data_IF_993891356381
#
_entry.id   IF_993891356381
#
_cell.length_a   1.000
_cell.length_b   1.000
_cell.length_c   1.000
_cell.angle_alpha   90.00
_cell.angle_beta   90.00
_cell.angle_gamma   90.00
#
_symmetry.space_group_name_H-M   'P 1'
#
loop_
_entity.id
_entity.type
_entity.pdbx_description
1 polymer ?
#
# COMPACT_ATOMS: atom_id res chain seq x y z
N UNK A 1 -12.40 -18.65 -9.38
CA UNK A 1 -13.38 -19.20 -8.24
C UNK A 1 -14.02 -17.60 -8.22
N UNK A 2 -13.40 -16.98 -6.82
CA UNK A 2 -14.21 -16.38 -6.72
C UNK A 2 -14.82 -15.16 -6.91
N UNK A 3 -13.82 -14.46 -8.01
CA UNK A 3 -14.12 -13.51 -9.28
C UNK A 3 -15.13 -13.84 -10.11
N UNK A 4 -15.66 -14.98 -10.19
CA UNK A 4 -16.68 -15.91 -11.21
C UNK A 4 -18.01 -16.01 -10.47
N UNK A 5 -18.01 -15.39 -9.41
CA UNK A 5 -19.21 -15.49 -8.33
C UNK A 5 -19.41 -13.83 -7.97
N UNK A 6 -18.67 -13.03 -8.05
CA UNK A 6 -18.64 -12.04 -7.99
C UNK A 6 -18.66 -11.61 -6.49
N UNK A 7 -17.69 -12.55 -5.83
CA UNK A 7 -17.84 -12.61 -4.59
C UNK A 7 -16.02 -12.40 -4.36
N UNK A 8 -15.69 -12.48 -2.98
CA UNK A 8 -13.90 -11.95 -2.18
C UNK A 8 -13.67 -12.26 -0.76
N UNK A 9 -12.43 -12.94 -0.77
CA UNK A 9 -12.08 -13.35 0.12
C UNK A 9 -12.30 -12.01 1.31
N UNK A 10 -12.68 -12.29 2.50
CA UNK A 10 -12.92 -11.20 3.65
C UNK A 10 -11.31 -10.73 4.36
N UNK A 11 -10.49 -9.35 3.61
CA UNK A 11 -9.72 -9.58 4.16
C UNK A 11 -9.49 -8.83 5.10
N UNK A 12 -10.76 -8.03 5.39
CA UNK A 12 -10.63 -6.93 6.02
C UNK A 12 -11.14 -7.66 7.79
N UNK A 13 -11.50 -8.72 7.49
CA UNK A 13 -11.67 -9.58 8.74
C UNK A 13 -10.61 -10.51 9.13
N UNK A 14 -9.64 -10.67 7.97
CA UNK A 14 -8.23 -11.64 8.05
C UNK A 14 -7.30 -10.06 9.07
N UNK A 15 -7.16 -9.01 8.08
CA UNK A 15 -6.67 -7.88 9.01
C UNK A 15 -6.96 -7.62 10.25
N UNK A 16 -7.65 -7.74 10.80
CA UNK A 16 -8.36 -7.43 11.81
C UNK A 16 -8.28 -8.52 13.26
N UNK A 17 -8.43 -9.56 12.32
CA UNK A 17 -7.89 -10.33 13.58
C UNK A 17 -6.23 -11.14 13.27
N UNK A 18 -5.67 -10.50 12.56
CA UNK A 18 -4.33 -10.69 12.12
C UNK A 18 -4.10 -12.22 12.20
N UNK A 19 -4.78 -12.97 11.42
CA UNK A 19 -4.57 -14.50 11.50
C UNK A 19 -6.13 -14.79 9.98
N UNK A 20 -5.09 -15.80 9.26
CA UNK A 20 -5.97 -16.34 8.69
C UNK A 20 -7.18 -17.70 9.34
N UNK A 21 -8.41 -17.75 9.16
CA UNK A 21 -8.35 -18.53 9.51
C UNK A 21 -9.09 -20.05 9.00
N UNK A 22 -9.33 -21.43 9.91
CA UNK A 22 -9.05 -22.64 9.61
C UNK A 22 -9.65 -23.24 8.23
N UNK A 23 -10.52 -22.22 7.47
CA UNK A 23 -11.60 -22.70 6.46
C UNK A 23 -10.54 -21.84 4.95
N UNK A 24 -9.87 -21.10 5.72
CA UNK A 24 -9.47 -20.24 4.34
C UNK A 24 -7.75 -21.17 4.42
N UNK A 25 -6.96 -21.35 5.12
CA UNK A 25 -5.90 -22.32 5.44
C UNK A 25 -6.43 -23.65 4.69
N UNK A 26 -7.52 -24.27 5.18
CA UNK A 26 -7.99 -25.50 4.00
C UNK A 26 -8.07 -25.84 2.46
N UNK A 27 -8.64 -24.13 2.15
CA UNK A 27 -8.98 -23.75 0.72
C UNK A 27 -7.24 -23.15 -0.10
N UNK A 28 -6.47 -23.07 1.25
CA UNK A 28 -5.30 -22.63 0.47
C UNK A 28 -4.40 -23.82 0.00
N UNK A 29 -4.79 -24.75 0.90
CA UNK A 29 -3.89 -25.95 0.96
C UNK A 29 -4.28 -26.89 -0.65
N UNK A 30 -5.24 -26.85 -0.29
CA UNK A 30 -6.40 -27.82 -1.61
C UNK A 30 -5.93 -27.02 -3.34
N UNK A 31 -6.21 -25.80 -2.93
CA UNK A 31 -5.77 -24.83 -4.26
C UNK A 31 -4.38 -25.17 -4.41
N UNK A 32 -3.61 -25.47 -3.45
CA UNK A 32 -1.66 -25.45 -3.49
C UNK A 32 -1.91 -26.63 -4.03
N UNK A 33 -2.27 -27.57 -3.62
CA UNK A 33 -1.96 -29.26 -4.09
C UNK A 33 -1.91 -28.83 -5.23
N UNK A 34 -3.26 -28.91 -5.47
CA UNK A 34 -3.84 -29.43 -7.18
C UNK A 34 -3.26 -28.25 -8.15
N UNK A 35 -2.43 -26.82 -7.96
CA UNK A 35 -1.27 -26.15 -8.68
C UNK A 35 -0.26 -27.07 -8.71
N UNK A 36 -0.07 -27.28 -7.22
CA UNK A 36 1.61 -28.09 -7.50
C UNK A 36 1.91 -29.50 -8.66
N UNK A 37 0.70 -29.85 -7.48
CA UNK A 37 0.78 -31.79 -9.02
C UNK A 37 0.60 -30.94 -10.31
N UNK A 38 -0.22 -29.66 -10.98
CA UNK A 38 0.18 -29.28 -12.47
C UNK A 38 1.69 -29.20 -12.78
N UNK A 39 1.95 -28.31 -12.00
CA UNK A 39 3.39 -27.10 -12.06
C UNK A 39 4.34 -28.49 -12.71
N UNK A 40 4.54 -29.40 -11.64
CA UNK A 40 5.54 -30.39 -11.52
C UNK A 40 5.71 -31.32 -12.83
N UNK A 41 4.21 -31.53 -13.19
CA UNK A 41 4.17 -31.52 -14.78
C UNK A 41 4.02 -31.66 -15.76
N UNK A 42 5.16 -30.45 -16.16
CA UNK A 42 4.59 -29.68 -17.39
C UNK A 42 4.72 -30.54 -19.16
N UNK A 43 4.36 -29.72 -20.05
CA UNK A 43 4.23 -30.02 -20.87
C UNK A 43 5.75 -31.00 -21.64
N UNK A 44 5.32 -31.95 -22.48
CA UNK A 44 6.95 -32.59 -23.20
C UNK A 44 7.79 -31.37 -23.52
N UNK A 45 9.03 -32.02 -23.62
CA UNK A 45 10.24 -30.65 -24.14
C UNK A 45 10.67 -29.88 -22.60
N UNK A 46 9.90 -29.90 -21.36
CA UNK A 46 9.99 -28.88 -20.75
C UNK A 46 10.22 -29.62 -19.19
N UNK A 47 11.45 -29.39 -18.72
CA UNK A 47 12.06 -29.43 -17.91
C UNK A 47 12.43 -28.82 -16.73
N UNK A 48 12.45 -27.15 -17.23
CA UNK A 48 12.72 -26.00 -16.09
C UNK A 48 11.21 -26.08 -15.42
N UNK A 49 10.90 -26.09 -14.05
CA UNK A 49 9.70 -26.49 -13.56
C UNK A 49 9.39 -24.50 -13.24
N UNK A 50 10.70 -23.85 -13.02
CA UNK A 50 10.55 -22.41 -12.41
C UNK A 50 10.54 -21.53 -13.89
N UNK A 51 11.06 -21.79 -14.91
CA UNK A 51 10.72 -21.24 -16.27
C UNK A 51 9.62 -21.63 -17.18
N UNK A 52 9.17 -22.97 -16.59
CA UNK A 52 7.52 -23.38 -17.09
C UNK A 52 6.56 -22.37 -16.15
N UNK A 53 6.61 -22.55 -14.80
CA UNK A 53 5.53 -21.53 -13.97
C UNK A 53 5.36 -19.70 -14.14
N UNK A 54 6.37 -19.22 -15.22
CA UNK A 54 6.43 -17.96 -16.07
C UNK A 54 5.89 -17.68 -16.98
N UNK A 55 5.23 -18.83 -17.92
CA UNK A 55 4.82 -19.00 -18.63
C UNK A 55 3.38 -18.79 -19.35
N UNK A 56 2.80 -17.76 -19.90
CA UNK A 56 1.10 -17.52 -19.90
C UNK A 56 0.20 -19.03 -19.75
N UNK A 57 0.79 -20.18 -20.99
CA UNK A 57 0.67 -21.07 -21.50
C UNK A 57 0.28 -22.47 -19.75
N UNK A 58 0.95 -21.70 -19.21
CA UNK A 58 0.86 -22.20 -17.46
C UNK A 58 0.12 -22.32 -17.01
N UNK A 59 -0.33 -20.84 -17.09
CA UNK A 59 -1.57 -20.14 -16.24
C UNK A 59 -2.84 -20.55 -16.89
N UNK A 60 -2.84 -20.87 -17.85
CA UNK A 60 -3.69 -20.69 -18.89
C UNK A 60 -4.04 -22.42 -18.35
N UNK A 61 -3.26 -23.47 -18.57
CA UNK A 61 -3.70 -25.01 -18.49
C UNK A 61 -4.03 -25.13 -16.97
N UNK A 62 -3.60 -24.10 -15.87
CA UNK A 62 -4.30 -24.35 -14.58
C UNK A 62 -5.45 -23.86 -14.33
N UNK A 63 -5.74 -22.63 -15.77
CA UNK A 63 -7.07 -21.81 -15.11
C UNK A 63 -8.07 -23.25 -15.63
N UNK A 64 -7.90 -23.77 -17.00
CA UNK A 64 -8.85 -25.10 -17.62
C UNK A 64 -9.38 -25.75 -16.51
N UNK A 65 -8.54 -25.57 -15.30
CA UNK A 65 -8.72 -26.85 -14.58
C UNK A 65 -9.77 -25.98 -12.97
N UNK A 66 -10.08 -24.79 -13.12
CA UNK A 66 -10.99 -23.93 -12.39
C UNK A 66 -12.26 -24.68 -11.50
N UNK A 67 -13.46 -25.07 -12.53
CA UNK A 67 -14.22 -25.72 -12.07
C UNK A 67 -13.64 -27.10 -11.38
N UNK A 68 -12.91 -27.65 -11.67
CA UNK A 68 -12.65 -28.88 -10.58
C UNK A 68 -11.82 -28.75 -9.31
N UNK A 69 -11.37 -27.33 -9.63
CA UNK A 69 -10.63 -26.77 -7.82
C UNK A 69 -11.65 -26.51 -7.48
N UNK A 70 -12.69 -25.68 -8.03
CA UNK A 70 -13.96 -25.32 -6.85
C UNK A 70 -14.73 -26.29 -6.28
N UNK A 71 -14.82 -27.86 -7.23
CA UNK A 71 -16.13 -28.82 -6.44
C UNK A 71 -14.62 -29.38 -5.31
N UNK A 72 -13.35 -29.05 -5.35
CA UNK A 72 -12.35 -29.67 -4.13
C UNK A 72 -12.71 -28.87 -3.06
N UNK A 73 -13.24 -27.36 -3.28
CA UNK A 73 -13.20 -26.48 -2.09
C UNK A 73 -14.23 -26.92 -0.52
N UNK A 74 -14.26 -26.65 0.41
CA UNK A 74 -15.21 -27.05 1.33
C UNK A 74 -16.10 -25.76 1.21
N UNK A 75 -17.54 -26.21 1.70
CA UNK A 75 -18.66 -25.89 1.56
C UNK A 75 -18.75 -24.18 2.14
N UNK A 76 -18.12 -24.35 3.21
CA UNK A 76 -17.55 -23.57 4.47
C UNK A 76 -16.59 -21.95 3.68
N UNK A 77 -16.07 -22.43 2.96
CA UNK A 77 -15.42 -21.77 2.04
C UNK A 77 -16.11 -20.72 1.62
N UNK A 78 -17.20 -20.89 0.77
CA UNK A 78 -18.40 -19.91 -0.04
C UNK A 78 -18.67 -19.14 1.15
N UNK A 79 -19.70 -19.62 2.08
CA UNK A 79 -19.89 -19.10 3.41
C UNK A 79 -19.32 -17.80 4.05
N UNK A 80 -18.16 -18.09 3.85
CA UNK A 80 -17.26 -17.23 4.64
C UNK A 80 -17.16 -15.69 3.09
N UNK A 81 -17.46 -15.85 2.40
CA UNK A 81 -17.23 -14.89 1.04
C UNK A 81 -17.77 -13.52 1.69
N UNK A 82 -17.31 -12.64 0.88
CA UNK A 82 -17.91 -11.45 0.76
C UNK A 82 -18.23 -10.51 -0.15
N UNK A 83 -19.42 -10.21 -0.44
CA UNK A 83 -19.39 -9.55 -1.93
C UNK A 83 -18.40 -8.74 -2.45
N UNK A 84 -18.28 -8.54 -3.78
CA UNK A 84 -17.02 -7.97 -4.43
C UNK A 84 -17.14 -6.43 -3.94
N UNK A 85 -18.57 -6.12 -4.03
CA UNK A 85 -18.83 -4.53 -4.04
C UNK A 85 -18.71 -3.90 -2.61
N UNK A 86 -18.78 -4.66 -1.82
CA UNK A 86 -18.31 -4.30 0.21
C UNK A 86 -17.14 -4.18 0.06
N UNK A 87 -15.85 -4.84 -0.42
CA UNK A 87 -14.48 -4.48 -0.55
C UNK A 87 -14.39 -3.06 -1.56
N UNK A 88 -15.10 -3.11 -2.23
CA UNK A 88 -14.31 -1.99 -3.26
C UNK A 88 -15.41 -0.96 -2.38
N UNK A 89 -15.49 -0.65 -1.60
CA UNK A 89 -16.05 0.66 -0.63
C UNK A 89 -15.55 0.52 0.46
N UNK A 90 -14.64 -0.34 1.31
CA UNK A 90 -14.39 -0.29 2.13
C UNK A 90 -12.77 -0.31 1.91
N UNK A 91 -12.11 -0.57 0.42
CA UNK A 91 -10.60 0.03 0.16
C UNK A 91 -10.93 1.37 -0.21
N UNK A 92 -11.99 2.02 -0.59
CA UNK A 92 -12.06 3.38 -1.20
C UNK A 92 -11.85 4.01 0.27
N UNK A 93 -12.74 3.53 1.59
CA UNK A 93 -12.97 4.68 2.49
C UNK A 93 -11.38 4.09 3.71
N UNK A 94 -10.76 3.48 3.54
CA UNK A 94 -9.84 2.65 4.25
C UNK A 94 -8.12 3.98 3.60
N UNK A 95 -8.43 3.87 2.23
CA UNK A 95 -7.53 4.48 1.40
C UNK A 95 -7.86 6.42 2.06
N UNK A 96 -8.72 6.84 2.10
CA UNK A 96 -9.16 8.07 2.54
C UNK A 96 -8.65 8.45 3.76
N UNK A 97 -9.17 7.25 4.91
CA UNK A 97 -8.64 7.23 6.57
C UNK A 97 -7.17 7.41 6.23
N UNK A 98 -6.03 6.83 5.51
CA UNK A 98 -5.15 6.43 5.55
C UNK A 98 -4.31 7.80 4.84
N UNK A 99 -5.08 8.51 4.81
CA UNK A 99 -4.55 9.73 3.87
C UNK A 99 -4.44 10.78 4.66
N UNK A 100 -6.10 10.93 5.46
CA UNK A 100 -5.89 11.75 6.66
C UNK A 100 -5.04 11.40 8.01
N UNK A 101 -5.00 10.52 8.27
CA UNK A 101 -3.84 9.97 9.16
C UNK A 101 -2.07 10.03 9.10
N UNK A 102 -2.18 9.83 7.20
CA UNK A 102 -0.73 10.41 7.38
C UNK A 102 -0.87 12.14 7.03
N UNK A 103 -1.67 12.65 7.08
CA UNK A 103 -1.63 13.92 6.99
C UNK A 103 -1.60 14.83 8.45
N UNK A 104 -2.23 14.11 9.34
CA UNK A 104 -2.13 14.49 10.80
C UNK A 104 -0.50 13.93 10.93
N UNK A 105 -0.16 13.06 10.95
CA UNK A 105 1.35 12.95 11.43
C UNK A 105 2.37 13.37 10.45
N UNK A 106 2.26 14.02 9.49
CA UNK A 106 3.14 15.44 8.45
C UNK A 106 2.74 16.60 9.40
N UNK A 107 1.57 16.92 10.01
CA UNK A 107 1.35 18.04 10.40
C UNK A 107 1.88 17.79 12.07
N UNK A 108 1.94 16.95 12.85
CA UNK A 108 2.82 16.59 13.69
C UNK A 108 4.22 17.02 14.17
N UNK A 109 4.43 16.15 12.75
CA UNK A 109 6.12 16.44 12.63
C UNK A 109 6.70 17.77 12.35
N UNK A 110 5.75 18.65 11.43
CA UNK A 110 6.11 19.73 11.00
C UNK A 110 6.17 20.73 12.38
N UNK A 111 4.91 20.99 12.69
CA UNK A 111 4.86 21.73 14.26
C UNK A 111 5.84 21.02 15.72
N UNK A 112 6.47 20.03 15.11
CA UNK A 112 7.79 19.69 15.94
C UNK A 112 8.98 20.65 15.59
N UNK A 113 8.93 20.98 14.86
CA UNK A 113 9.96 22.15 13.70
C UNK A 113 10.03 23.70 14.43
N UNK A 114 10.60 23.88 15.09
CA UNK A 114 10.64 25.76 15.32
C UNK A 114 10.43 26.71 14.34
N UNK A 115 9.58 27.68 14.00
CA UNK A 115 9.42 28.33 13.59
C UNK A 115 10.67 29.49 13.44
N UNK A 116 11.83 29.19 13.94
CA UNK A 116 12.97 30.07 13.54
C UNK A 116 13.63 28.95 12.95
N UNK A 117 13.85 27.77 13.22
CA UNK A 117 14.63 26.83 11.93
C UNK A 117 13.79 26.74 10.71
N UNK A 118 12.29 26.56 10.44
CA UNK A 118 11.81 26.90 8.82
C UNK A 118 12.76 28.35 8.80
N UNK A 119 13.08 29.09 9.15
CA UNK A 119 13.38 30.41 8.44
C UNK A 119 15.03 30.12 8.04
N UNK A 120 15.57 29.59 8.71
CA UNK A 120 16.83 28.62 8.57
C UNK A 120 17.11 28.13 6.78
N UNK A 121 15.92 27.48 7.02
CA UNK A 121 16.13 26.21 6.22
C UNK A 121 15.63 26.77 4.81
N UNK A 122 14.77 27.72 4.62
CA UNK A 122 14.34 28.88 4.11
C UNK A 122 15.41 29.82 3.50
N UNK A 123 16.05 30.63 4.11
CA UNK A 123 17.11 31.24 3.72
C UNK A 123 18.08 30.41 3.07
N UNK A 124 18.86 29.22 3.55
CA UNK A 124 19.60 27.95 3.18
C UNK A 124 19.12 27.52 1.66
N UNK A 125 18.15 27.32 1.35
CA UNK A 125 17.23 26.84 0.11
C UNK A 125 17.51 27.57 -0.81
N UNK A 126 16.67 29.30 -0.36
CA UNK A 126 16.73 30.48 -1.48
C UNK A 126 18.52 30.66 -1.87
N UNK A 127 18.99 30.75 -1.03
CA UNK A 127 20.41 31.11 -1.35
C UNK A 127 21.41 29.98 -2.49
N UNK A 128 20.82 28.44 -2.40
CA UNK A 128 21.25 27.77 -3.33
C UNK A 128 20.50 27.66 -4.78
N UNK A 129 19.38 28.63 -4.68
CA UNK A 129 18.55 28.39 -5.51
C UNK A 129 17.57 27.27 -5.70
N UNK A 130 16.97 27.19 -4.93
CA UNK A 130 16.98 25.32 -4.58
C UNK A 130 15.09 25.40 -4.20
N UNK A 131 14.61 26.61 -4.55
CA UNK A 131 12.88 26.79 -4.08
C UNK A 131 12.10 26.81 -5.31
N UNK A 132 10.86 26.37 -5.63
CA UNK A 132 10.16 26.50 -5.95
C UNK A 132 9.18 27.48 -5.88
N UNK A 133 8.16 28.46 -6.32
CA UNK A 133 7.24 28.88 -6.10
C UNK A 133 6.41 28.86 -4.80
N UNK A 134 6.19 27.60 -5.20
CA UNK A 134 5.46 26.73 -4.37
C UNK A 134 6.07 26.70 -2.78
N UNK A 135 7.06 25.91 -2.55
CA UNK A 135 7.58 25.60 -1.80
C UNK A 135 8.18 26.97 -0.95
N UNK A 136 8.97 28.11 -1.62
CA UNK A 136 8.59 29.10 -1.19
C UNK A 136 7.55 29.95 -0.11
N UNK A 137 6.17 29.72 -1.03
CA UNK A 137 5.05 29.93 0.04
C UNK A 137 4.57 28.79 0.79
N UNK A 138 4.57 28.18 0.74
CA UNK A 138 4.54 27.20 1.68
C UNK A 138 5.61 26.81 2.81
N UNK A 139 6.90 27.45 2.61
CA UNK A 139 7.54 27.62 3.99
C UNK A 139 7.56 29.16 4.49
N UNK A 140 6.98 30.20 3.62
CA UNK A 140 6.37 31.56 4.60
C UNK A 140 5.32 31.40 5.39
N UNK A 141 4.95 30.03 5.41
CA UNK A 141 3.70 29.65 6.10
C UNK A 141 3.89 28.85 7.99
N UNK A 142 4.70 28.21 7.40
CA UNK A 142 5.52 27.12 8.53
C UNK A 142 6.32 28.10 9.20
N UNK A 143 7.09 29.20 8.73
CA UNK A 143 7.85 30.29 9.68
C UNK A 143 6.75 31.21 10.45
N UNK A 144 5.29 31.05 10.04
CA UNK A 144 4.41 31.66 10.73
C UNK A 144 3.76 30.83 12.27
N UNK A 145 4.84 29.90 12.36
CA UNK A 145 3.96 29.05 13.96
C UNK A 145 4.47 29.51 14.82
N UNK A 146 3.45 29.43 15.69
CA UNK A 146 2.02 29.04 15.95
C UNK A 146 0.89 29.93 15.34
N UNK A 147 1.54 31.12 15.07
CA UNK A 147 0.00 32.19 14.57
C UNK A 147 -0.45 32.00 13.05
N UNK A 148 -0.02 31.02 12.34
CA UNK A 148 -0.58 30.50 11.23
C UNK A 148 0.04 29.18 11.30
N UNK A 149 -0.83 28.02 11.23
CA UNK A 149 -0.59 26.27 10.70
C UNK A 149 -0.65 26.21 9.48
N UNK A 150 0.37 25.35 8.74
CA UNK A 150 0.44 24.94 7.89
C UNK A 150 -1.18 23.81 7.60
N UNK A 151 -1.39 23.66 6.76
CA UNK A 151 -2.56 22.45 6.13
C UNK A 151 -1.98 21.60 6.03
N UNK A 152 -2.44 20.01 5.59
CA UNK A 152 -2.29 18.58 5.58
C UNK A 152 -1.61 18.83 4.19
N UNK A 153 -1.76 19.20 3.57
CA UNK A 153 -1.35 19.27 2.04
C UNK A 153 -0.32 20.43 1.79
N UNK A 154 0.25 21.19 3.30
CA UNK A 154 1.29 21.76 3.02
C UNK A 154 2.54 21.24 3.52
N UNK A 155 1.84 20.79 5.06
CA UNK A 155 2.73 19.60 5.81
C UNK A 155 3.67 18.74 5.12
N UNK A 156 2.68 18.01 4.13
CA UNK A 156 3.47 17.52 3.44
C UNK A 156 4.59 17.95 2.73
N UNK A 157 3.90 18.96 1.67
CA UNK A 157 5.59 19.79 0.95
C UNK A 157 6.52 19.97 2.06
N UNK A 158 6.07 20.34 3.20
CA UNK A 158 7.17 20.89 4.68
C UNK A 158 8.33 19.36 4.62
N UNK A 159 7.74 18.23 4.75
CA UNK A 159 8.91 17.39 4.71
C UNK A 159 9.67 17.06 3.71
N UNK A 160 9.14 17.38 2.33
CA UNK A 160 9.90 16.89 1.05
C UNK A 160 10.51 17.89 0.99
N UNK A 161 10.58 18.90 1.67
CA UNK A 161 11.73 20.05 1.71
C UNK A 161 12.83 19.82 2.58
N UNK A 162 12.24 19.46 3.80
CA UNK A 162 13.40 18.86 4.77
C UNK A 162 14.21 17.77 4.08
N UNK A 163 13.64 16.75 3.62
CA UNK A 163 14.28 15.41 3.49
C UNK A 163 15.18 16.41 2.12
N UNK A 164 14.77 16.67 1.16
CA UNK A 164 15.50 17.74 0.03
C UNK A 164 16.54 18.30 0.95
N UNK A 165 16.31 19.25 1.66
CA UNK A 165 17.28 20.21 2.39
C UNK A 165 18.68 19.38 3.23
N UNK A 166 18.22 18.14 3.78
CA UNK A 166 18.98 16.85 4.22
C UNK A 166 19.85 16.66 3.35
N UNK A 167 19.58 16.48 1.93
CA UNK A 167 20.57 16.40 0.88
C UNK A 167 21.67 16.86 0.71
N UNK A 168 21.12 18.19 0.82
CA UNK A 168 21.92 19.22 0.46
C UNK A 168 22.44 19.73 1.72
N UNK A 169 23.02 19.21 2.71
CA UNK A 169 23.41 19.43 4.05
C UNK A 169 22.90 20.63 4.92
N UNK A 170 21.39 20.82 4.72
CA UNK A 170 20.40 21.55 5.76
C UNK A 170 20.08 20.68 6.83
N UNK A 171 20.60 20.42 7.83
CA UNK A 171 20.48 19.15 8.79
C UNK A 171 19.37 20.09 9.62
N UNK A 172 18.16 19.54 10.00
CA UNK A 172 17.50 20.51 10.98
C UNK A 172 18.40 20.22 12.72
N UNK A 173 18.61 21.30 13.26
CA UNK A 173 19.25 21.26 14.63
C UNK A 173 18.44 20.56 15.49
N UNK A 174 18.51 19.55 16.05
CA UNK A 174 17.88 19.01 16.80
C UNK A 174 17.82 20.12 18.40
N UNK A 175 16.69 20.08 19.06
CA UNK A 175 16.72 20.43 20.34
C UNK A 175 17.33 19.66 21.76
#
# INVERSE_FOLDING_TARGET
>A
ITKRRKESIDFLGIWNAQKVDPVLESAIAVVSGVVNDDIIRPPQGISNISEWCKKEACWTRIQARTDAIANLLPPEFYDRLVPQDDQAAIVKTAKQTQRIDNGIEAQRKVLAVPAAEWARIHQSLLEKDLLTPKEDGVLRVAMQIPSKLPTEKQSVVLLDILDKGRLEGVVVSEP
#
